data_IF_711796161780
#
_entry.id   IF_711796161780
#
_cell.length_a   1.000
_cell.length_b   1.000
_cell.length_c   1.000
_cell.angle_alpha   90.00
_cell.angle_beta   90.00
_cell.angle_gamma   90.00
#
_symmetry.space_group_name_H-M   'P 1'
#
loop_
_entity.id
_entity.type
_entity.pdbx_description
1 polymer ?
#
# COMPACT_ATOMS: atom_id res chain seq x y z
N UNK A 1 12.09 -21.15 -15.47
CA UNK A 1 11.66 -19.88 -15.14
C UNK A 1 12.48 -19.36 -14.15
N UNK A 2 12.39 -18.26 -13.83
CA UNK A 2 13.11 -17.11 -13.06
C UNK A 2 12.25 -16.62 -12.30
N UNK A 3 12.67 -16.99 -10.85
CA UNK A 3 12.37 -16.11 -9.65
C UNK A 3 11.31 -14.72 -9.40
N UNK A 4 12.47 -13.81 -10.08
CA UNK A 4 12.76 -12.91 -10.39
C UNK A 4 11.63 -12.31 -11.50
N UNK A 5 11.50 -13.11 -13.14
CA UNK A 5 10.69 -12.69 -13.31
C UNK A 5 8.94 -13.40 -13.45
N UNK A 6 8.71 -14.41 -12.01
CA UNK A 6 7.35 -14.64 -11.52
C UNK A 6 6.96 -13.64 -10.66
N UNK A 7 8.09 -13.20 -9.16
CA UNK A 7 7.60 -12.27 -8.70
C UNK A 7 7.11 -11.10 -9.30
N UNK A 8 7.78 -10.39 -10.22
CA UNK A 8 7.18 -9.29 -11.19
C UNK A 8 5.95 -9.62 -11.75
N UNK A 9 5.45 -10.81 -12.68
CA UNK A 9 4.33 -11.16 -13.26
C UNK A 9 3.22 -11.20 -12.03
N UNK A 10 3.42 -12.00 -10.79
CA UNK A 10 2.96 -11.72 -9.82
C UNK A 10 2.18 -10.61 -8.77
N UNK A 11 2.95 -9.29 -9.02
CA UNK A 11 3.06 -7.85 -8.71
C UNK A 11 1.95 -7.41 -8.96
N UNK A 12 0.86 -7.39 -7.30
CA UNK A 12 -0.40 -7.15 -7.66
C UNK A 12 -0.93 -5.88 -7.76
N UNK A 13 -2.14 -5.45 -9.03
CA UNK A 13 -2.30 -4.22 -8.86
C UNK A 13 -2.01 -2.87 -7.99
N UNK A 14 -1.35 -1.89 -8.06
CA UNK A 14 -1.30 -0.82 -7.23
C UNK A 14 -3.00 -0.12 -7.35
N UNK A 15 -2.70 0.17 -5.66
CA UNK A 15 -4.03 1.23 -5.96
C UNK A 15 -3.30 2.87 -6.24
N UNK A 16 -4.85 3.62 -6.18
CA UNK A 16 -3.91 5.17 -6.57
C UNK A 16 -4.88 5.79 -5.94
N UNK A 17 -4.06 6.99 -5.40
CA UNK A 17 -4.90 8.56 -5.05
C UNK A 17 -4.22 9.27 -5.44
N UNK A 18 -5.48 10.48 -5.96
CA UNK A 18 -4.54 11.74 -5.88
C UNK A 18 -5.02 12.85 -5.17
N UNK A 19 -4.13 13.36 -4.72
CA UNK A 19 -3.99 14.70 -3.65
C UNK A 19 -3.58 15.76 -3.70
N UNK A 20 -4.50 16.46 -4.45
CA UNK A 20 -4.42 18.19 -4.61
C UNK A 20 -3.50 17.63 -5.91
N UNK A 21 -3.87 17.32 -7.12
CA UNK A 21 -3.26 17.16 -8.42
C UNK A 21 -1.92 16.11 -8.61
N UNK A 22 -1.58 15.58 -7.54
CA UNK A 22 -0.45 14.77 -7.17
C UNK A 22 -0.99 13.75 -7.36
N UNK A 23 -0.54 12.50 -8.00
CA UNK A 23 -0.63 10.69 -8.14
C UNK A 23 0.12 10.27 -7.60
N UNK A 24 -0.07 9.44 -6.09
CA UNK A 24 0.40 8.16 -6.01
C UNK A 24 0.13 7.21 -6.19
N UNK A 25 1.07 5.94 -5.73
CA UNK A 25 0.58 5.08 -6.14
C UNK A 25 0.64 4.19 -4.82
N UNK A 26 0.12 2.78 -4.34
CA UNK A 26 0.86 1.68 -3.60
C UNK A 26 0.84 0.32 -3.49
N UNK A 27 1.48 -0.05 -3.78
CA UNK A 27 1.81 -1.60 -3.52
C UNK A 27 1.61 -2.30 -2.50
N UNK A 28 1.01 -3.76 -2.02
CA UNK A 28 0.79 -4.00 -1.11
C UNK A 28 2.30 -4.35 -0.30
N UNK A 29 2.40 -4.63 1.07
CA UNK A 29 3.15 -5.06 1.68
C UNK A 29 3.67 -6.32 1.16
N UNK A 30 4.73 -7.02 1.23
CA UNK A 30 5.19 -7.95 1.14
C UNK A 30 4.96 -8.64 2.78
N UNK A 31 4.99 -9.80 3.15
CA UNK A 31 4.88 -10.81 4.15
C UNK A 31 5.65 -10.36 5.05
N UNK A 32 6.96 -10.04 4.99
CA UNK A 32 8.14 -9.44 5.97
C UNK A 32 7.74 -8.04 6.15
N UNK A 33 7.23 -7.36 5.43
CA UNK A 33 6.54 -5.76 5.52
C UNK A 33 5.31 -6.09 6.59
N UNK A 34 4.86 -6.80 6.20
CA UNK A 34 3.54 -6.65 7.30
C UNK A 34 3.57 -7.30 8.69
N UNK A 35 4.38 -8.37 8.41
CA UNK A 35 4.94 -8.98 9.90
C UNK A 35 5.84 -7.84 10.92
N UNK A 36 6.42 -7.27 9.98
CA UNK A 36 7.38 -5.91 10.23
C UNK A 36 5.91 -4.71 11.14
N UNK A 37 5.10 -4.70 10.45
CA UNK A 37 4.12 -3.59 10.60
C UNK A 37 3.47 -3.77 11.94
N UNK A 38 3.24 -5.39 12.04
CA UNK A 38 2.42 -5.52 13.19
C UNK A 38 2.94 -6.10 14.62
N UNK A 39 4.35 -6.49 14.36
CA UNK A 39 5.24 -6.97 15.40
C UNK A 39 5.82 -5.55 15.94
N UNK A 40 6.22 -4.37 14.97
CA UNK A 40 7.39 -3.11 15.52
C UNK A 40 6.41 -2.62 16.66
N UNK A 41 7.99 -2.73 18.04
CA UNK A 41 7.84 -1.88 19.18
C UNK A 41 7.34 -0.79 19.21
N UNK A 42 7.61 -0.03 18.24
CA UNK A 42 7.85 1.36 17.99
C UNK A 42 6.61 1.72 17.28
N UNK A 43 5.37 1.98 17.70
CA UNK A 43 3.62 1.94 17.35
C UNK A 43 3.82 3.54 16.59
N UNK A 44 4.54 4.51 16.89
CA UNK A 44 4.31 5.61 16.46
C UNK A 44 5.52 5.62 14.67
N UNK A 45 6.22 4.57 14.69
CA UNK A 45 6.71 4.67 13.29
C UNK A 45 6.28 3.49 12.64
N UNK A 46 5.30 3.06 12.77
CA UNK A 46 4.62 1.52 11.90
C UNK A 46 4.10 2.25 10.23
N UNK A 47 3.86 3.62 10.52
CA UNK A 47 2.76 3.71 9.15
C UNK A 47 3.55 4.57 8.82
N UNK A 48 4.80 5.47 9.40
CA UNK A 48 5.67 5.88 8.15
C UNK A 48 6.63 5.07 7.77
N UNK A 49 6.87 3.60 8.24
CA UNK A 49 7.70 2.78 7.29
C UNK A 49 7.15 1.90 6.64
N UNK A 50 5.56 1.60 6.49
CA UNK A 50 4.64 1.33 5.70
C UNK A 50 4.35 2.20 4.78
N UNK A 51 4.40 3.72 4.51
CA UNK A 51 4.39 5.03 3.76
C UNK A 51 5.42 4.61 2.53
N UNK A 52 6.95 4.43 3.85
CA UNK A 52 7.96 4.82 3.17
C UNK A 52 8.36 4.01 2.10
N UNK A 53 8.21 2.21 2.00
CA UNK A 53 8.07 1.41 1.72
C UNK A 53 7.50 1.20 0.35
N UNK A 54 5.88 1.62 0.64
CA UNK A 54 4.92 1.33 0.00
C UNK A 54 4.80 2.03 -1.54
N UNK A 55 4.76 3.82 -0.67
CA UNK A 55 4.68 4.55 -1.04
C UNK A 55 5.30 4.99 -2.85
N UNK A 56 4.50 4.88 -4.33
CA UNK A 56 5.79 4.59 -5.02
C UNK A 56 4.88 5.19 -6.23
N UNK A 57 5.79 6.13 -7.18
CA UNK A 57 4.96 7.00 -8.39
C UNK A 57 4.63 5.79 -9.83
N UNK A 58 4.23 6.35 -10.58
CA UNK A 58 3.47 5.71 -11.94
C UNK A 58 4.39 4.96 -12.33
N UNK A 59 5.50 5.18 -12.48
CA UNK A 59 6.91 3.83 -12.93
C UNK A 59 7.37 2.84 -12.02
N UNK A 60 6.63 3.05 -10.57
CA UNK A 60 7.17 2.30 -9.67
C UNK A 60 7.86 2.51 -8.66
N UNK A 61 8.77 3.63 -8.93
CA UNK A 61 10.01 4.33 -7.64
C UNK A 61 9.34 4.64 -6.50
N UNK A 62 9.72 4.07 -5.40
CA UNK A 62 9.69 5.06 -4.17
C UNK A 62 9.72 6.58 -4.09
N UNK A 63 8.40 7.33 -3.61
CA UNK A 63 8.40 8.71 -3.63
C UNK A 63 9.09 9.46 -2.38
N UNK A 64 9.15 8.28 -1.84
CA UNK A 64 10.08 8.72 -0.48
C UNK A 64 11.02 7.85 -0.40
N UNK A 65 12.28 8.46 0.32
CA UNK A 65 13.27 7.95 0.02
C UNK A 65 14.29 7.86 1.36
N UNK A 66 13.39 8.98 2.54
CA UNK A 66 13.85 8.96 4.21
C UNK A 66 12.73 8.82 5.09
N UNK A 67 12.21 8.15 6.07
CA UNK A 67 11.36 8.33 6.64
C UNK A 67 11.23 9.60 7.67
N UNK A 68 12.69 10.91 7.87
CA UNK A 68 11.84 12.00 7.82
C UNK A 68 11.34 12.81 6.86
N UNK A 69 10.74 12.58 5.50
CA UNK A 69 10.17 12.79 4.65
C UNK A 69 8.74 12.91 5.04
N UNK A 70 8.45 11.25 5.62
CA UNK A 70 7.36 10.56 5.84
C UNK A 70 6.52 11.75 6.96
N UNK A 71 7.48 11.61 8.13
CA UNK A 71 7.18 12.36 9.21
C UNK A 71 7.40 14.14 8.80
N UNK A 72 7.38 14.44 8.00
CA UNK A 72 7.11 15.84 7.11
C UNK A 72 5.78 16.41 6.83
N UNK A 73 4.44 15.15 6.59
CA UNK A 73 3.69 14.91 5.86
C UNK A 73 2.76 15.92 6.51
N UNK A 74 2.06 16.44 6.51
CA UNK A 74 0.36 16.53 7.10
C UNK A 74 -0.05 15.73 7.21
N UNK A 75 -0.95 15.75 8.72
CA UNK A 75 -1.63 14.53 9.63
C UNK A 75 -2.89 14.04 8.48
N UNK A 76 -3.23 14.81 7.54
CA UNK A 76 -4.18 14.32 6.70
C UNK A 76 -3.24 14.10 5.39
N UNK A 77 -2.51 13.81 4.86
CA UNK A 77 -1.94 13.28 4.00
C UNK A 77 -1.20 12.04 4.14
N UNK A 78 -1.02 12.20 5.61
CA UNK A 78 -0.16 10.74 6.49
C UNK A 78 -1.59 9.64 6.50
N UNK A 79 -2.33 10.30 6.78
CA UNK A 79 -3.69 9.01 6.76
C UNK A 79 -4.35 8.33 5.57
N UNK A 80 -4.39 9.67 4.47
CA UNK A 80 -5.06 9.11 3.16
C UNK A 80 -4.18 8.21 2.90
N UNK A 81 -2.20 8.57 2.91
CA UNK A 81 -1.07 7.37 2.67
C UNK A 81 -0.89 6.23 2.63
N UNK A 82 -1.24 5.85 4.26
CA UNK A 82 -1.11 4.76 4.80
C UNK A 82 -3.10 3.99 4.75
N UNK A 83 -4.10 4.64 4.47
CA UNK A 83 -5.09 3.91 4.31
C UNK A 83 -5.31 3.46 2.38
N UNK A 84 -4.35 3.91 1.59
CA UNK A 84 -4.04 3.56 0.35
C UNK A 84 -3.41 2.25 0.68
N UNK A 85 -1.99 2.60 1.21
CA UNK A 85 -1.24 1.05 1.41
C UNK A 85 -1.97 0.33 2.24
N UNK A 86 -3.16 0.43 3.25
CA UNK A 86 -4.15 -1.16 3.77
C UNK A 86 -4.71 -1.46 2.81
N UNK A 87 -5.46 -0.49 2.08
CA UNK A 87 -6.24 -0.66 0.85
C UNK A 87 -5.57 -1.86 -0.51
N UNK A 88 -4.48 -1.39 -0.65
CA UNK A 88 -3.94 -1.95 -1.32
C UNK A 88 -3.19 -3.63 -0.96
N UNK A 89 -2.93 -3.57 0.50
CA UNK A 89 -2.68 -5.05 0.95
C UNK A 89 -3.69 -5.94 1.26
N UNK A 90 -4.69 -4.96 2.12
CA UNK A 90 -5.74 -6.04 2.81
C UNK A 90 -6.60 -6.27 1.85
N UNK A 91 -6.88 -5.92 0.66
CA UNK A 91 -8.04 -6.01 -0.26
C UNK A 91 -8.26 -7.79 -0.34
N UNK A 92 -9.99 -7.83 0.13
CA UNK A 92 -10.53 -9.14 0.44
C UNK A 92 -10.57 -10.02 -1.16
N UNK A 93 -9.89 -11.22 -1.23
CA UNK A 93 -10.15 -12.00 -1.75
C UNK A 93 -11.36 -11.70 -3.23
N UNK A 94 -10.99 -12.02 -4.61
CA UNK A 94 -11.98 -11.80 -5.71
C UNK A 94 -12.96 -12.45 -5.00
N UNK A 95 -12.94 -13.57 -4.38
CA UNK A 95 -14.10 -14.71 -3.92
C UNK A 95 -14.55 -13.78 -3.03
N UNK A 96 -14.83 -13.03 -2.32
CA UNK A 96 -15.99 -12.17 -1.26
C UNK A 96 -16.21 -10.88 -2.40
N UNK A 97 -15.63 -10.14 -3.40
CA UNK A 97 -16.50 -9.64 -4.48
C UNK A 97 -17.56 -10.07 -5.02
N UNK A 98 -17.63 -11.39 -5.60
CA UNK A 98 -18.89 -11.71 -5.88
C UNK A 98 -19.86 -12.10 -5.25
N UNK A 99 -19.67 -12.25 -3.81
CA UNK A 99 -20.94 -12.68 -3.01
C UNK A 99 -21.52 -11.45 -2.54
N UNK A 100 -20.74 -9.86 -2.87
CA UNK A 100 -21.80 -8.82 -2.67
C UNK A 100 -22.80 -8.60 -3.59
N UNK A 101 -22.27 -8.76 -4.98
CA UNK A 101 -23.18 -8.35 -6.19
C UNK A 101 -24.13 -9.02 -6.59
N UNK A 102 -23.88 -10.60 -5.84
CA UNK A 102 -25.39 -11.28 -6.01
C UNK A 102 -26.24 -11.17 -4.91
N UNK A 103 -25.65 -10.28 -3.52
CA UNK A 103 -26.79 -10.03 -2.86
C UNK A 103 -27.40 -8.54 -2.98
N UNK A 104 -27.09 -8.03 -3.86
CA UNK A 104 -28.06 -6.83 -4.06
C UNK A 104 -29.03 -6.84 -5.36
N UNK A 105 -28.67 -8.55 -6.19
CA UNK A 105 -29.55 -8.61 -7.05
C UNK A 105 -30.58 -9.85 -6.70
N UNK A 106 -30.89 -10.12 -5.27
CA UNK A 106 -31.48 -11.16 -5.10
C UNK A 106 -33.31 -10.39 -4.68
#
# INVERSE_FOLDING_TARGET
>A
MNFNEMMAALSPKRESLTIQGYQFYARPMTVQEFNDHITNADKDARDELSILRCIEDEEGNPVFTDIKQVKQLYTTVRAELIGLVALATLMPEPSKVEKEVKKTRS
#
